data_IF_760861727105
#
_entry.id   IF_760861727105
#
_cell.length_a   1.000
_cell.length_b   1.000
_cell.length_c   1.000
_cell.angle_alpha   90.00
_cell.angle_beta   90.00
_cell.angle_gamma   90.00
#
_symmetry.space_group_name_H-M   'P 1'
#
loop_
_entity.id
_entity.type
_entity.pdbx_description
1 polymer ?
#
# COMPACT_ATOMS: atom_id res chain seq x y z
N UNK A 1 5.06 -26.05 -43.63
CA UNK A 1 4.68 -26.52 -42.58
C UNK A 1 4.97 -24.82 -41.40
N UNK A 2 4.17 -24.15 -41.49
CA UNK A 2 4.89 -23.02 -40.58
C UNK A 2 3.96 -23.07 -38.63
N UNK A 3 5.58 -23.36 -38.30
CA UNK A 3 5.40 -23.54 -37.15
C UNK A 3 5.28 -22.57 -35.92
N UNK A 4 4.25 -22.46 -35.70
CA UNK A 4 3.38 -21.87 -34.36
C UNK A 4 4.80 -21.36 -33.72
N UNK A 5 4.85 -20.48 -32.82
CA UNK A 5 5.72 -20.40 -31.75
C UNK A 5 5.54 -20.05 -30.64
N UNK A 6 4.11 -19.61 -29.93
CA UNK A 6 3.66 -19.55 -28.43
C UNK A 6 2.24 -19.78 -28.83
N UNK A 7 1.42 -20.18 -27.82
CA UNK A 7 0.25 -20.58 -27.55
C UNK A 7 0.30 -19.58 -26.38
N UNK A 8 -1.17 -18.33 -26.41
CA UNK A 8 -1.20 -17.72 -24.82
C UNK A 8 -2.00 -18.41 -24.20
N UNK A 9 -2.49 -17.45 -22.99
CA UNK A 9 -3.12 -18.49 -21.88
C UNK A 9 -4.73 -18.65 -22.22
N UNK A 10 -4.95 -17.40 -23.21
CA UNK A 10 -6.22 -17.74 -23.87
C UNK A 10 -6.27 -18.58 -25.02
N UNK A 11 -5.07 -19.74 -25.32
CA UNK A 11 -5.03 -20.70 -26.30
C UNK A 11 -5.02 -19.73 -27.89
N UNK A 12 -4.78 -18.13 -27.83
CA UNK A 12 -4.16 -17.76 -29.10
C UNK A 12 -2.96 -18.07 -29.18
N UNK A 13 -2.57 -18.22 -31.65
CA UNK A 13 -1.64 -18.44 -31.68
C UNK A 13 -0.99 -17.47 -32.17
N UNK A 14 0.11 -17.32 -32.32
CA UNK A 14 0.81 -16.03 -32.89
C UNK A 14 1.70 -16.83 -34.23
N UNK A 15 1.57 -16.11 -35.35
CA UNK A 15 2.49 -16.56 -36.59
C UNK A 15 3.74 -15.73 -36.87
N UNK A 16 4.80 -17.08 -37.36
CA UNK A 16 6.06 -16.25 -37.13
C UNK A 16 6.00 -14.23 -37.97
N UNK A 17 5.04 -13.73 -38.90
CA UNK A 17 4.75 -13.00 -39.23
C UNK A 17 4.09 -11.88 -37.88
N UNK A 18 3.89 -12.23 -36.63
CA UNK A 18 3.05 -11.19 -35.87
C UNK A 18 1.73 -11.91 -36.29
N UNK A 19 0.98 -12.14 -36.97
CA UNK A 19 -0.42 -12.42 -37.26
C UNK A 19 -0.84 -13.34 -36.23
N UNK A 20 -2.02 -12.46 -35.12
CA UNK A 20 -2.93 -13.82 -33.78
C UNK A 20 -3.93 -13.72 -34.66
N UNK A 21 -4.29 -15.71 -34.07
CA UNK A 21 -4.95 -16.12 -34.32
C UNK A 21 -5.49 -17.24 -33.52
N UNK A 22 -6.98 -18.08 -33.48
CA UNK A 22 -7.74 -19.39 -32.96
C UNK A 22 -7.79 -20.21 -33.91
N UNK A 23 -6.66 -21.26 -33.63
CA UNK A 23 -6.71 -22.24 -34.45
C UNK A 23 -7.65 -22.88 -35.02
N UNK A 24 -7.95 -23.91 -35.63
CA UNK A 24 -9.29 -24.34 -36.12
C UNK A 24 -9.57 -25.63 -35.16
N UNK A 25 -10.59 -26.12 -34.88
CA UNK A 25 -11.58 -26.91 -33.66
C UNK A 25 -12.05 -27.52 -34.78
N UNK A 26 -12.28 -28.80 -33.61
CA UNK A 26 -13.29 -30.32 -34.24
C UNK A 26 -14.22 -30.03 -33.51
N UNK A 27 -16.02 -30.09 -33.79
CA UNK A 27 -17.02 -30.22 -33.40
C UNK A 27 -17.24 -31.20 -32.72
N UNK A 28 -18.25 -31.54 -31.67
CA UNK A 28 -18.71 -32.71 -31.24
C UNK A 28 -19.04 -33.80 -32.72
N UNK A 29 -19.65 -33.25 -33.19
CA UNK A 29 -19.75 -34.25 -34.86
C UNK A 29 -18.62 -34.51 -35.49
N UNK A 30 -17.43 -34.42 -35.17
CA UNK A 30 -16.52 -34.40 -36.32
C UNK A 30 -16.14 -33.26 -37.08
N UNK A 31 -16.91 -32.17 -37.48
CA UNK A 31 -16.71 -30.93 -38.14
C UNK A 31 -15.40 -30.28 -38.13
N UNK A 32 -15.59 -29.14 -38.56
CA UNK A 32 -13.93 -28.28 -38.49
C UNK A 32 -14.84 -27.14 -38.21
N UNK A 33 -14.60 -26.20 -37.28
CA UNK A 33 -14.51 -25.16 -36.93
C UNK A 33 -13.21 -24.35 -37.91
N UNK A 34 -13.68 -22.87 -38.64
CA UNK A 34 -12.87 -22.02 -39.40
C UNK A 34 -11.55 -21.71 -38.27
N UNK A 35 -10.53 -21.32 -38.47
CA UNK A 35 -9.60 -20.57 -37.52
C UNK A 35 -10.18 -18.95 -37.73
N UNK A 36 -9.99 -18.22 -36.40
CA UNK A 36 -9.97 -16.73 -36.36
C UNK A 36 -9.35 -16.23 -36.13
N UNK A 37 -9.14 -14.90 -37.41
CA UNK A 37 -8.19 -13.87 -37.24
C UNK A 37 -8.36 -13.03 -36.28
N UNK A 38 -7.74 -12.34 -35.20
CA UNK A 38 -7.69 -11.38 -34.31
C UNK A 38 -7.21 -10.35 -34.76
N UNK A 39 -7.56 -8.87 -34.32
CA UNK A 39 -7.43 -7.53 -34.39
C UNK A 39 -5.51 -7.40 -34.29
N UNK A 40 -5.15 -6.53 -34.80
CA UNK A 40 -3.52 -6.43 -33.99
C UNK A 40 -3.57 -5.53 -32.89
N UNK A 41 -2.92 -6.07 -31.87
CA UNK A 41 -3.11 -5.12 -30.60
C UNK A 41 -4.03 -5.44 -29.71
N UNK A 42 -5.26 -6.36 -30.17
CA UNK A 42 -6.17 -6.69 -28.96
C UNK A 42 -5.65 -8.12 -28.61
N UNK A 43 -5.83 -7.94 -27.04
CA UNK A 43 -5.18 -8.83 -25.89
C UNK A 43 -6.29 -8.94 -25.06
N UNK A 44 -6.98 -10.59 -24.65
CA UNK A 44 -7.84 -10.92 -24.04
C UNK A 44 -7.55 -10.85 -22.32
N UNK A 45 -8.45 -10.50 -21.74
CA UNK A 45 -8.32 -10.02 -20.02
C UNK A 45 -7.22 -11.31 -19.73
N UNK A 46 -7.12 -12.79 -19.39
CA UNK A 46 -6.26 -13.39 -19.36
C UNK A 46 -5.23 -13.32 -19.42
N UNK A 47 -4.83 -12.93 -21.01
CA UNK A 47 -3.46 -12.49 -21.63
C UNK A 47 -2.78 -10.80 -20.88
N UNK A 48 -3.77 -10.38 -19.78
CA UNK A 48 -3.49 -9.10 -19.26
C UNK A 48 -2.70 -9.30 -18.23
N UNK A 49 -1.69 -8.81 -17.68
CA UNK A 49 -0.97 -9.45 -16.35
C UNK A 49 -1.47 -8.37 -15.83
N UNK A 50 -2.37 -9.49 -14.63
CA UNK A 50 -2.29 -8.79 -13.21
C UNK A 50 -1.35 -8.70 -12.84
N UNK A 51 -1.33 -7.00 -12.10
CA UNK A 51 0.09 -6.28 -11.01
C UNK A 51 0.54 -7.48 -10.35
N UNK A 52 1.27 -7.94 -9.86
CA UNK A 52 1.68 -8.65 -8.91
C UNK A 52 3.56 -8.05 -9.07
N UNK A 53 3.67 -7.50 -7.56
CA UNK A 53 4.89 -7.18 -7.29
C UNK A 53 6.03 -8.21 -7.55
N UNK A 54 7.25 -6.85 -8.26
CA UNK A 54 7.87 -8.19 -9.28
C UNK A 54 8.79 -9.08 -7.82
N UNK A 55 9.27 -8.22 -6.44
CA UNK A 55 9.65 -9.87 -5.79
C UNK A 55 8.78 -10.83 -5.41
N UNK A 56 7.23 -10.41 -5.90
CA UNK A 56 6.26 -11.53 -5.62
C UNK A 56 6.37 -12.66 -6.69
N UNK A 57 6.78 -12.27 -8.34
CA UNK A 57 7.03 -12.90 -9.22
C UNK A 57 8.18 -13.93 -9.45
N UNK A 58 9.20 -13.15 -8.90
CA UNK A 58 10.53 -13.77 -8.53
C UNK A 58 10.40 -14.66 -7.68
N UNK A 59 9.84 -14.84 -6.80
CA UNK A 59 10.14 -15.31 -5.93
C UNK A 59 8.91 -16.63 -6.06
N UNK A 60 7.74 -16.46 -6.58
CA UNK A 60 6.68 -18.13 -7.04
C UNK A 60 7.54 -18.52 -9.07
N UNK A 61 8.45 -17.79 -9.46
CA UNK A 61 9.07 -18.29 -10.31
C UNK A 61 10.20 -19.19 -9.93
N UNK A 62 10.72 -18.84 -8.83
CA UNK A 62 11.61 -19.90 -7.63
C UNK A 62 10.72 -21.25 -7.48
N UNK A 63 9.87 -21.49 -7.98
CA UNK A 63 8.92 -22.47 -6.98
C UNK A 63 9.19 -23.86 -7.15
N UNK A 64 10.63 -24.22 -7.21
CA UNK A 64 11.04 -25.37 -6.80
C UNK A 64 12.71 -25.24 -6.69
N UNK A 65 12.65 -25.17 -4.85
CA UNK A 65 14.17 -25.23 -4.19
C UNK A 65 15.56 -24.72 -5.15
N UNK A 66 15.30 -24.25 -5.89
CA UNK A 66 16.91 -23.18 -6.57
C UNK A 66 17.01 -22.09 -6.23
N UNK A 67 18.17 -21.93 -5.37
CA UNK A 67 18.51 -20.47 -5.36
C UNK A 67 19.81 -20.39 -6.48
N UNK A 68 19.62 -18.99 -7.18
CA UNK A 68 20.24 -19.00 -8.04
C UNK A 68 21.78 -19.20 -7.88
N UNK A 69 22.66 -20.12 -9.32
CA UNK A 69 23.81 -21.08 -8.58
C UNK A 69 24.21 -22.09 -8.06
N UNK A 70 22.91 -22.90 -7.75
CA UNK A 70 22.61 -24.34 -7.44
C UNK A 70 22.56 -25.20 -8.21
N UNK A 71 22.53 -24.83 -9.64
CA UNK A 71 22.49 -25.89 -10.93
C UNK A 71 23.37 -26.42 -11.23
N UNK A 72 23.84 -27.40 -9.95
CA UNK A 72 25.50 -27.95 -11.10
C UNK A 72 25.67 -29.36 -9.95
N UNK A 73 24.97 -29.80 -8.99
CA UNK A 73 24.95 -30.58 -8.57
C UNK A 73 23.87 -31.54 -7.77
N UNK A 74 23.48 -32.72 -8.70
CA UNK A 74 22.66 -33.79 -8.63
C UNK A 74 23.58 -34.88 -7.75
N UNK A 75 23.76 -34.57 -6.50
CA UNK A 75 24.47 -35.55 -5.93
C UNK A 75 23.33 -36.28 -5.26
N UNK A 76 23.57 -37.87 -5.17
CA UNK A 76 23.23 -38.92 -4.34
C UNK A 76 23.03 -38.57 -2.85
N UNK A 77 21.77 -38.78 -3.08
CA UNK A 77 21.04 -38.79 -1.01
C UNK A 77 21.99 -39.34 0.00
N UNK A 78 22.59 -38.69 0.78
CA UNK A 78 23.18 -39.10 1.88
C UNK A 78 22.60 -38.33 3.04
N UNK A 79 21.98 -39.42 3.78
CA UNK A 79 20.99 -38.28 4.92
C UNK A 79 21.76 -38.45 6.45
N UNK A 80 22.70 -37.92 6.54
CA UNK A 80 23.15 -37.30 7.88
C UNK A 80 24.15 -35.80 7.87
N UNK A 81 23.56 -35.07 8.43
CA UNK A 81 24.49 -34.13 9.41
C UNK A 81 23.66 -32.77 9.96
N UNK A 82 23.51 -32.97 11.37
CA UNK A 82 23.02 -32.04 12.24
C UNK A 82 23.75 -30.96 12.59
N UNK A 83 23.53 -29.93 11.55
CA UNK A 83 24.24 -28.55 11.61
C UNK A 83 23.63 -27.52 12.72
N UNK A 84 24.39 -28.42 13.43
CA UNK A 84 23.63 -26.76 14.68
C UNK A 84 24.48 -25.18 14.30
N UNK A 85 23.01 -24.59 13.98
CA UNK A 85 23.42 -23.13 13.27
C UNK A 85 24.08 -22.17 14.51
N UNK A 86 25.07 -21.67 13.82
CA UNK A 86 26.13 -20.77 14.41
C UNK A 86 24.88 -19.42 14.98
N UNK A 87 23.66 -19.31 15.08
CA UNK A 87 22.46 -18.27 14.83
C UNK A 87 22.15 -18.61 16.28
N UNK A 88 22.35 -19.53 17.06
CA UNK A 88 21.88 -20.10 18.30
C UNK A 88 22.94 -19.23 19.12
N UNK A 89 24.14 -19.31 19.31
CA UNK A 89 25.01 -18.41 19.76
C UNK A 89 24.99 -17.21 20.14
N UNK A 90 24.11 -16.38 19.08
CA UNK A 90 24.08 -15.00 19.17
C UNK A 90 23.07 -14.28 19.71
N UNK A 91 21.89 -15.21 19.45
CA UNK A 91 20.46 -15.37 20.28
C UNK A 91 20.78 -15.00 22.30
N UNK A 92 21.63 -16.10 22.39
CA UNK A 92 22.14 -16.05 23.69
C UNK A 92 22.87 -14.87 24.59
N UNK A 93 23.54 -14.47 23.66
CA UNK A 93 24.70 -13.18 24.05
C UNK A 93 23.73 -12.18 24.06
N UNK A 94 22.65 -12.16 23.12
CA UNK A 94 21.79 -10.79 23.18
C UNK A 94 20.35 -10.70 24.46
N UNK A 95 20.07 -11.85 25.00
CA UNK A 95 19.41 -12.00 26.16
C UNK A 95 20.10 -11.59 27.26
N UNK A 96 21.62 -11.91 27.48
CA UNK A 96 22.35 -11.87 28.42
C UNK A 96 22.76 -10.08 28.27
N UNK A 97 22.82 -9.49 27.17
CA UNK A 97 22.76 -8.08 27.04
C UNK A 97 21.46 -7.10 27.44
N UNK A 98 20.84 -7.71 26.82
CA UNK A 98 19.45 -6.51 27.15
C UNK A 98 18.88 -6.87 29.03
N UNK A 99 19.13 -7.56 29.55
CA UNK A 99 19.17 -8.03 30.93
C UNK A 99 19.66 -7.13 31.86
N UNK A 100 21.72 -6.58 31.06
CA UNK A 100 22.34 -5.28 31.97
C UNK A 100 22.51 -3.87 31.42
N UNK A 101 21.12 -3.93 30.14
CA UNK A 101 20.67 -2.94 30.12
C UNK A 101 19.33 -1.98 30.31
N UNK A 102 18.77 -3.03 30.78
CA UNK A 102 17.18 -2.78 31.60
C UNK A 102 17.55 -2.15 33.23
N UNK A 103 18.87 -2.55 33.86
CA UNK A 103 19.63 -1.97 35.20
C UNK A 103 20.08 -0.57 35.04
N UNK A 104 20.55 -0.20 33.60
CA UNK A 104 21.21 0.86 33.43
C UNK A 104 20.04 2.17 33.10
N UNK A 105 19.06 1.81 32.58
CA UNK A 105 18.10 3.08 31.71
C UNK A 105 17.12 3.73 33.16
N UNK A 106 17.09 3.34 34.56
CA UNK A 106 16.62 3.99 35.57
C UNK A 106 17.17 5.00 36.38
N UNK A 107 18.30 4.85 35.82
CA UNK A 107 18.92 6.75 36.58
C UNK A 107 19.33 7.74 35.54
N UNK A 108 19.32 7.12 34.24
CA UNK A 108 19.45 7.84 33.43
C UNK A 108 18.51 9.45 32.45
N UNK A 109 17.28 8.82 33.13
CA UNK A 109 16.11 9.48 32.04
C UNK A 109 15.45 10.81 32.83
N UNK A 110 16.53 11.41 33.61
CA UNK A 110 15.86 12.64 34.23
C UNK A 110 16.58 14.47 33.24
N UNK A 111 17.94 13.78 32.55
CA UNK A 111 18.73 15.42 31.98
C UNK A 111 18.32 15.39 30.79
N UNK A 112 17.98 14.91 30.03
CA UNK A 112 17.95 15.33 28.23
C UNK A 112 16.44 15.40 27.63
N UNK A 113 15.78 15.87 28.51
CA UNK A 113 14.32 17.50 27.67
C UNK A 113 14.43 18.35 27.28
N UNK A 114 15.61 18.97 27.15
CA UNK A 114 15.38 20.05 26.75
C UNK A 114 16.00 20.58 25.87
N UNK A 115 16.51 19.69 24.97
CA UNK A 115 17.88 20.42 23.66
C UNK A 115 17.16 19.84 22.46
N UNK A 116 16.55 19.59 22.32
CA UNK A 116 16.31 19.19 20.41
C UNK A 116 14.95 19.59 19.95
N UNK A 117 14.81 21.04 20.58
CA UNK A 117 13.76 22.04 19.96
C UNK A 117 14.11 22.99 19.18
N UNK A 118 15.38 23.06 18.47
CA UNK A 118 16.21 23.93 17.65
C UNK A 118 16.94 23.41 16.67
N UNK A 119 16.31 22.88 15.50
CA UNK A 119 16.91 22.37 14.26
C UNK A 119 15.74 22.34 13.06
N UNK A 120 14.84 23.15 13.32
CA UNK A 120 13.81 23.77 12.12
C UNK A 120 13.72 24.71 11.52
N UNK A 121 14.90 25.63 11.72
CA UNK A 121 14.88 27.28 10.62
C UNK A 121 16.09 27.27 10.63
N UNK A 122 16.26 27.02 9.46
CA UNK A 122 17.39 27.34 8.30
C UNK A 122 17.53 26.62 7.19
N UNK A 123 16.67 27.08 6.24
CA UNK A 123 17.12 26.44 4.23
C UNK A 123 16.13 27.23 3.90
N UNK A 124 15.46 28.25 3.95
CA UNK A 124 14.84 29.22 2.57
C UNK A 124 15.67 30.87 2.40
N UNK A 125 16.73 30.68 2.16
CA UNK A 125 17.04 31.78 1.10
C UNK A 125 17.57 31.48 -0.17
N UNK A 126 17.52 32.01 -0.84
CA UNK A 126 18.05 32.02 -2.61
C UNK A 126 17.63 31.36 -3.78
N UNK A 127 16.18 32.11 -4.26
CA UNK A 127 16.29 32.12 -5.69
C UNK A 127 15.65 33.55 -6.04
N UNK A 128 15.95 34.59 -6.17
CA UNK A 128 15.23 35.32 -7.06
C UNK A 128 14.93 35.01 -8.41
N UNK A 129 14.04 35.00 -8.95
CA UNK A 129 13.80 35.52 -10.97
C UNK A 129 12.33 35.96 -10.20
N UNK A 130 12.72 37.37 -11.57
CA UNK A 130 12.40 38.87 -11.44
C UNK A 130 11.05 38.22 -12.79
N UNK A 131 9.76 38.66 -12.30
CA UNK A 131 8.71 38.90 -13.67
C UNK A 131 7.17 38.03 -13.25
N UNK A 132 6.29 39.72 -12.91
CA UNK A 132 4.97 39.66 -13.32
C UNK A 132 4.07 38.96 -12.21
N UNK A 133 3.37 40.20 -11.50
CA UNK A 133 2.48 40.41 -10.60
C UNK A 133 0.78 40.09 -11.00
N UNK A 134 0.52 38.77 -11.94
CA UNK A 134 -1.15 39.03 -11.96
C UNK A 134 -1.30 37.26 -11.65
N UNK A 135 -0.65 36.20 -11.67
CA UNK A 135 -1.02 35.06 -11.78
C UNK A 135 -1.18 34.20 -10.54
N UNK A 136 -1.11 35.27 -8.78
CA UNK A 136 -0.91 34.37 -7.60
C UNK A 136 -2.51 34.32 -7.42
N UNK A 137 -3.57 34.83 -7.62
CA UNK A 137 -4.85 34.44 -7.34
C UNK A 137 -5.33 33.05 -7.71
N UNK A 138 -4.59 32.56 -8.67
CA UNK A 138 -5.49 32.07 -9.49
C UNK A 138 -4.63 30.28 -8.65
N UNK A 139 -3.62 29.97 -8.26
CA UNK A 139 -2.45 28.82 -8.18
C UNK A 139 -2.97 29.14 -6.32
N UNK A 140 -3.61 29.98 -5.85
CA UNK A 140 -3.68 30.20 -4.23
C UNK A 140 -5.27 29.50 -4.68
N UNK A 141 -6.36 29.38 -5.70
CA UNK A 141 -7.20 28.87 -5.54
C UNK A 141 -7.78 27.37 -5.83
N UNK A 142 -6.40 26.86 -6.54
CA UNK A 142 -6.51 25.17 -7.01
C UNK A 142 -5.94 24.07 -5.83
N UNK A 143 -5.13 25.20 -4.62
CA UNK A 143 -4.80 24.70 -3.78
C UNK A 143 -5.22 24.80 -2.47
N UNK A 144 -6.33 25.44 -2.28
CA UNK A 144 -7.76 25.58 -1.52
C UNK A 144 -8.21 25.03 -1.64
N UNK A 145 -8.98 24.56 -2.97
CA UNK A 145 -10.39 23.08 -3.36
C UNK A 145 -9.62 21.95 -3.07
N UNK A 146 -7.90 21.36 -3.14
CA UNK A 146 -7.57 20.34 -3.18
C UNK A 146 -7.35 20.22 -1.53
N UNK A 147 -7.20 21.11 -0.39
CA UNK A 147 -7.26 20.90 0.97
C UNK A 147 -8.39 20.57 1.68
N UNK A 148 -9.36 21.19 0.99
CA UNK A 148 -10.88 21.13 1.58
C UNK A 148 -11.46 19.74 1.00
N UNK A 149 -11.51 19.36 0.07
CA UNK A 149 -11.57 18.34 -0.75
C UNK A 149 -10.43 17.12 0.62
N UNK A 150 -9.38 17.00 1.07
CA UNK A 150 -8.86 16.41 1.88
C UNK A 150 -9.55 16.33 3.15
N UNK A 151 -9.46 17.80 4.02
CA UNK A 151 -10.32 17.99 4.75
C UNK A 151 -11.93 16.60 4.46
N UNK A 152 -12.77 16.78 3.88
CA UNK A 152 -13.87 16.34 3.38
C UNK A 152 -13.99 14.82 3.68
N UNK A 153 -12.29 14.30 2.81
CA UNK A 153 -12.37 12.84 2.99
C UNK A 153 -12.00 12.44 4.41
N UNK A 154 -11.30 13.45 5.63
CA UNK A 154 -10.81 13.03 6.40
C UNK A 154 -12.03 12.80 7.41
N UNK A 155 -12.85 13.88 7.36
CA UNK A 155 -14.60 14.03 8.06
C UNK A 155 -14.73 12.58 7.73
N UNK A 156 -15.27 12.04 6.60
CA UNK A 156 -15.93 10.76 6.39
C UNK A 156 -15.36 9.39 6.60
N UNK A 157 -13.72 9.84 6.35
CA UNK A 157 -13.30 8.54 7.38
C UNK A 157 -13.50 8.64 9.26
N UNK A 158 -13.54 9.41 9.34
CA UNK A 158 -13.94 9.81 10.75
C UNK A 158 -15.51 9.32 11.15
N UNK A 159 -16.02 9.64 10.17
CA UNK A 159 -17.67 9.47 10.09
C UNK A 159 -17.70 7.89 10.50
N UNK A 160 -17.15 7.21 9.24
CA UNK A 160 -17.12 5.43 9.27
C UNK A 160 -16.67 4.95 10.38
N UNK A 161 -15.45 5.29 11.15
CA UNK A 161 -14.51 5.03 12.38
C UNK A 161 -15.44 5.08 13.27
N UNK A 162 -16.43 6.12 13.46
CA UNK A 162 -17.23 6.41 14.41
C UNK A 162 -18.54 5.51 14.71
N UNK A 163 -18.97 5.04 13.56
CA UNK A 163 -20.19 4.35 13.17
C UNK A 163 -19.32 2.69 13.40
N UNK A 164 -18.74 2.36 12.89
CA UNK A 164 -17.73 0.98 13.70
C UNK A 164 -17.59 0.68 15.34
N UNK A 165 -17.31 1.92 16.06
CA UNK A 165 -16.99 1.89 17.32
C UNK A 165 -18.12 1.78 18.18
N UNK A 166 -19.45 2.50 17.31
CA UNK A 166 -20.86 2.45 18.33
C UNK A 166 -21.21 1.19 17.86
N UNK A 167 -21.42 0.01 16.79
CA UNK A 167 -21.57 -0.95 16.25
C UNK A 167 -20.89 -1.86 17.66
N UNK A 168 -19.71 -1.60 17.40
CA UNK A 168 -19.42 -2.69 18.50
C UNK A 168 -19.55 -2.02 20.34
N UNK A 169 -19.93 -0.63 20.51
CA UNK A 169 -20.94 -0.28 21.86
C UNK A 169 -21.68 -1.18 21.86
N UNK A 170 -22.78 -0.97 20.69
CA UNK A 170 -24.08 -1.55 20.60
C UNK A 170 -23.94 -3.26 20.70
N UNK A 171 -23.00 -3.73 20.33
CA UNK A 171 -22.88 -5.28 20.80
C UNK A 171 -22.15 -5.60 22.20
N UNK A 172 -21.10 -4.72 22.73
CA UNK A 172 -21.30 -4.64 24.13
C UNK A 172 -22.55 -4.48 25.00
N UNK A 173 -23.73 -3.62 24.79
CA UNK A 173 -25.12 -3.52 25.51
C UNK A 173 -25.73 -4.71 25.42
N UNK A 174 -26.03 -5.72 24.01
CA UNK A 174 -26.03 -6.54 24.02
C UNK A 174 -25.40 -7.85 24.46
N UNK A 175 -24.84 -7.48 25.72
CA UNK A 175 -23.86 -8.60 26.16
C UNK A 175 -22.79 -9.30 25.04
N UNK A 176 -22.53 -9.09 24.31
CA UNK A 176 -21.29 -9.69 23.64
C UNK A 176 -19.63 -9.60 24.27
N UNK A 177 -19.12 -10.76 24.19
CA UNK A 177 -17.68 -10.59 24.91
C UNK A 177 -17.27 -10.13 23.59
N UNK A 178 -16.38 -8.35 23.87
CA UNK A 178 -15.45 -8.18 23.47
C UNK A 178 -14.17 -8.22 23.27
N UNK A 179 -13.23 -8.31 22.14
CA UNK A 179 -11.54 -8.23 22.25
C UNK A 179 -11.39 -7.04 23.01
N UNK A 180 -10.24 -7.04 24.22
CA UNK A 180 -9.44 -6.15 24.60
C UNK A 180 -8.99 -4.82 23.44
N UNK A 181 -8.95 -5.31 21.97
CA UNK A 181 -8.52 -4.30 20.77
C UNK A 181 -10.01 -3.63 20.18
N UNK A 182 -11.31 -4.01 20.58
CA UNK A 182 -12.75 -3.85 20.74
C UNK A 182 -12.89 -2.75 21.41
N UNK A 183 -12.64 -2.72 22.97
CA UNK A 183 -12.74 -1.67 23.95
C UNK A 183 -12.36 -0.90 23.98
N UNK A 184 -10.85 -0.89 23.18
CA UNK A 184 -10.00 0.22 23.46
C UNK A 184 -10.70 1.52 21.74
N UNK A 185 -11.59 0.65 20.74
CA UNK A 185 -12.14 1.47 20.14
C UNK A 185 -13.44 2.28 20.05
N UNK A 186 -13.67 1.24 21.18
CA UNK A 186 -14.91 1.87 21.95
C UNK A 186 -14.63 3.29 22.65
N UNK A 187 -13.67 2.84 23.68
CA UNK A 187 -12.63 4.12 24.03
C UNK A 187 -12.64 5.44 23.60
N UNK A 188 -11.78 4.95 22.46
CA UNK A 188 -11.54 6.12 21.30
C UNK A 188 -12.97 7.12 20.52
N UNK A 189 -13.76 6.82 21.02
CA UNK A 189 -15.70 7.06 20.55
C UNK A 189 -15.42 8.69 20.92
N UNK A 190 -14.81 9.25 22.59
CA UNK A 190 -15.63 10.46 22.63
C UNK A 190 -14.04 11.61 21.61
N UNK A 191 -12.82 10.73 21.37
CA UNK A 191 -11.98 11.32 20.38
C UNK A 191 -12.37 11.62 19.31
N UNK A 192 -13.00 10.39 18.60
CA UNK A 192 -13.52 10.52 17.07
C UNK A 192 -14.69 11.78 16.98
N UNK A 193 -15.40 11.87 17.97
CA UNK A 193 -16.09 12.85 17.67
C UNK A 193 -15.72 14.24 18.03
N UNK A 194 -14.63 14.24 18.83
CA UNK A 194 -14.01 16.04 18.96
C UNK A 194 -13.24 16.41 17.80
N UNK A 195 -12.74 15.27 16.84
CA UNK A 195 -11.79 15.49 16.22
C UNK A 195 -12.76 15.76 14.81
N UNK A 196 -14.01 14.81 14.89
CA UNK A 196 -14.88 15.26 13.64
C UNK A 196 -15.58 16.86 13.84
N UNK A 197 -15.61 17.07 15.09
CA UNK A 197 -16.30 18.33 15.27
C UNK A 197 -15.42 19.56 14.67
N UNK A 198 -14.20 18.88 15.47
CA UNK A 198 -13.23 20.23 14.73
C UNK A 198 -12.74 20.53 13.42
N UNK A 199 -12.81 19.41 13.09
CA UNK A 199 -13.15 19.22 11.30
C UNK A 199 -14.49 20.41 10.66
N UNK A 200 -15.40 20.16 11.40
CA UNK A 200 -16.49 20.62 10.99
C UNK A 200 -16.37 22.10 11.15
N UNK A 201 -15.89 22.60 12.29
CA UNK A 201 -15.61 24.08 12.78
C UNK A 201 -14.70 24.53 11.60
N UNK A 202 -13.68 24.02 11.66
CA UNK A 202 -12.61 24.58 10.49
C UNK A 202 -13.25 24.32 9.20
N UNK A 203 -14.45 23.90 8.47
CA UNK A 203 -15.19 24.19 7.69
C UNK A 203 -15.73 24.93 7.33
N UNK A 204 -17.01 25.18 8.64
CA UNK A 204 -17.58 26.31 8.68
C UNK A 204 -16.86 27.64 8.87
N UNK A 205 -15.72 27.48 8.99
CA UNK A 205 -14.94 28.54 9.33
C UNK A 205 -14.18 29.23 7.96
N UNK A 206 -13.60 28.42 7.24
CA UNK A 206 -13.35 28.20 5.89
C UNK A 206 -14.39 29.22 5.06
N UNK A 207 -15.59 28.50 5.00
CA UNK A 207 -16.98 28.97 4.39
C UNK A 207 -17.32 30.78 4.72
N UNK A 208 -17.25 30.93 6.06
CA UNK A 208 -17.81 32.79 6.75
C UNK A 208 -16.28 33.19 5.99
N UNK A 209 -15.16 32.92 5.84
CA UNK A 209 -14.00 33.62 5.33
C UNK A 209 -14.43 33.72 4.17
N UNK A 210 -14.90 33.10 3.41
CA UNK A 210 -15.33 33.27 1.77
C UNK A 210 -16.59 33.83 1.52
N UNK A 211 -17.37 34.13 2.31
CA UNK A 211 -18.59 34.92 2.34
C UNK A 211 -18.53 36.70 2.86
N UNK A 212 -17.46 36.58 3.95
CA UNK A 212 -16.98 38.05 4.40
C UNK A 212 -16.11 38.50 3.26
N UNK A 213 -15.02 37.46 2.57
CA UNK A 213 -14.17 38.57 1.46
C UNK A 213 -15.14 38.91 0.23
N UNK A 214 -16.36 37.59 -0.25
CA UNK A 214 -16.94 38.76 -1.21
C UNK A 214 -17.65 39.68 -0.99
N UNK A 215 -18.19 39.81 0.22
CA UNK A 215 -19.18 41.14 1.15
C UNK A 215 -18.10 42.31 0.78
N UNK A 216 -16.99 42.50 0.86
CA UNK A 216 -15.95 43.46 0.74
C UNK A 216 -15.54 43.72 -0.45
N UNK A 217 -16.18 43.29 -1.42
CA UNK A 217 -16.20 43.92 -3.08
C UNK A 217 -17.16 44.41 -3.39
#
# INVERSE_FOLDING_TARGET
MSQSKVSSKAGIVESKTGERHIPSSIRADGTKRKEIKIRPGYKPIEDVEIYKNRYVQIYNSFGNNEVPGAQGLNETKDKHLVVTSKNAKKRAAKKKSKSKQEEIIEEDLIDLSEDVCQKAIKHEADMETTQDISDVSKANNITRGILDIEIEKKARSLKKKLKQAKELEEKRDKGSDLLPEQLTKILRINELVRELNDLELRSKNNECKENLQVSYI
#
